data_IF_040011863665
#
_entry.id   IF_040011863665
#
_cell.length_a   1.000
_cell.length_b   1.000
_cell.length_c   1.000
_cell.angle_alpha   90.00
_cell.angle_beta   90.00
_cell.angle_gamma   90.00
#
_symmetry.space_group_name_H-M   'P 1'
#
loop_
_entity.id
_entity.type
_entity.pdbx_description
1 polymer ?
#
# COMPACT_ATOMS: atom_id res chain seq x y z
N UNK A 1 13.89 5.59 12.90
CA UNK A 1 12.21 5.74 12.66
C UNK A 1 11.62 5.05 13.78
N UNK A 2 10.99 5.47 14.96
CA UNK A 2 10.27 4.78 16.13
C UNK A 2 9.11 3.80 15.52
N UNK A 3 9.01 2.64 15.77
CA UNK A 3 8.54 1.42 15.34
C UNK A 3 6.73 1.03 15.33
N UNK A 4 6.17 2.45 15.62
CA UNK A 4 4.74 2.49 15.86
C UNK A 4 3.80 3.27 14.86
N UNK A 5 4.10 4.30 14.17
CA UNK A 5 3.60 5.20 13.07
C UNK A 5 3.38 4.55 11.87
N UNK A 6 2.24 4.04 11.92
CA UNK A 6 1.36 3.15 10.50
C UNK A 6 1.58 4.19 8.93
N UNK A 7 1.94 5.59 9.39
CA UNK A 7 1.85 6.72 8.68
C UNK A 7 3.13 7.73 8.70
N UNK A 8 3.47 8.37 7.59
CA UNK A 8 4.46 9.56 7.91
C UNK A 8 4.28 10.86 7.44
N UNK A 9 4.43 11.56 8.73
CA UNK A 9 4.17 12.90 8.90
C UNK A 9 3.92 14.00 7.78
N UNK A 10 4.82 13.51 6.87
CA UNK A 10 5.32 14.42 5.57
C UNK A 10 5.03 13.56 4.15
N UNK A 11 4.19 12.72 4.11
CA UNK A 11 4.23 12.00 2.60
C UNK A 11 2.91 10.95 2.89
N UNK A 12 2.95 10.14 1.48
CA UNK A 12 1.44 9.19 1.34
C UNK A 12 2.13 8.02 1.85
N UNK A 13 1.59 7.13 2.78
CA UNK A 13 1.74 6.11 3.25
C UNK A 13 0.84 4.78 3.17
N UNK A 14 1.31 3.87 2.70
CA UNK A 14 0.42 2.83 2.52
C UNK A 14 0.77 1.55 3.60
N UNK A 15 -0.36 0.77 4.17
CA UNK A 15 0.00 -0.06 5.51
C UNK A 15 -0.88 -1.17 5.73
N UNK A 16 -0.20 -2.66 5.69
CA UNK A 16 -0.99 -3.92 5.89
C UNK A 16 -1.22 -3.91 7.28
N UNK A 17 -2.15 -4.05 7.85
CA UNK A 17 -2.59 -3.92 9.26
C UNK A 17 -3.21 -5.03 9.54
N UNK A 18 -3.18 -5.53 11.45
CA UNK A 18 -4.18 -6.00 11.86
C UNK A 18 -5.35 -4.63 11.91
N UNK A 19 -6.59 -5.01 11.52
CA UNK A 19 -6.95 -3.91 11.87
C UNK A 19 -8.14 -4.42 13.20
N UNK A 20 -8.31 -4.20 14.74
CA UNK A 20 -8.89 -4.52 15.86
C UNK A 20 -10.92 -3.98 15.73
N UNK A 21 -11.21 -2.63 14.72
CA UNK A 21 -12.68 -2.64 14.32
C UNK A 21 -13.21 -3.45 13.47
N UNK A 22 -12.15 -4.14 12.58
CA UNK A 22 -12.70 -5.36 11.49
C UNK A 22 -12.40 -6.42 11.58
N UNK A 23 -11.18 -6.99 13.02
CA UNK A 23 -10.88 -8.08 13.15
C UNK A 23 -10.46 -8.72 11.89
N UNK A 24 -10.11 -8.60 11.25
CA UNK A 24 -9.03 -9.08 10.09
C UNK A 24 -8.02 -7.70 9.34
N UNK A 25 -7.47 -8.41 8.67
CA UNK A 25 -6.33 -7.89 7.98
C UNK A 25 -6.69 -6.90 6.66
N UNK A 26 -6.46 -5.85 7.03
CA UNK A 26 -6.76 -4.42 6.70
C UNK A 26 -5.36 -3.86 5.94
N UNK A 27 -5.81 -3.07 4.44
CA UNK A 27 -5.17 -2.40 4.54
C UNK A 27 -5.75 -0.94 4.28
N UNK A 28 -4.28 -0.01 4.87
CA UNK A 28 -4.64 1.69 5.33
C UNK A 28 -4.10 2.21 4.40
N UNK A 29 -4.36 3.29 4.11
CA UNK A 29 -4.09 4.55 3.06
C UNK A 29 -3.92 5.71 3.44
N UNK A 30 -3.00 6.27 3.78
CA UNK A 30 -2.85 7.61 4.34
C UNK A 30 -2.05 8.60 3.67
N UNK A 31 -2.92 9.75 3.41
CA UNK A 31 -2.39 11.37 3.22
C UNK A 31 -2.12 11.95 4.25
N UNK A 32 -0.43 11.84 4.32
CA UNK A 32 0.16 12.52 5.58
C UNK A 32 -0.11 12.10 7.15
N UNK A 33 -1.08 13.02 7.79
CA UNK A 33 -1.70 11.86 8.84
C UNK A 33 -3.00 11.60 8.76
N UNK A 34 -3.82 11.86 7.71
CA UNK A 34 -5.07 11.82 7.44
C UNK A 34 -5.05 10.46 6.66
N UNK A 35 -6.41 9.39 7.62
CA UNK A 35 -6.66 8.42 7.27
C UNK A 35 -8.07 8.57 6.01
N UNK A 36 -7.29 8.05 4.59
CA UNK A 36 -7.98 8.26 3.47
C UNK A 36 -8.88 6.86 3.33
N UNK A 37 -8.18 6.18 3.39
CA UNK A 37 -8.31 4.20 2.49
C UNK A 37 -8.56 3.27 4.00
N UNK A 38 -9.59 2.75 3.91
CA UNK A 38 -9.90 1.73 4.46
C UNK A 38 -10.24 0.30 3.84
N UNK A 39 -9.50 -0.10 3.45
CA UNK A 39 -9.91 -1.78 2.82
C UNK A 39 -9.38 -3.38 3.38
N UNK A 40 -10.22 -4.08 4.13
CA UNK A 40 -10.47 -4.98 4.53
C UNK A 40 -9.71 -6.16 3.24
N UNK A 41 -9.16 -7.06 3.72
CA UNK A 41 -8.28 -7.86 2.32
C UNK A 41 -8.18 -9.27 2.62
N UNK A 42 -8.30 -9.73 4.02
CA UNK A 42 -8.40 -11.37 4.75
C UNK A 42 -8.05 -11.61 6.16
N UNK A 43 -8.76 -12.15 6.75
CA UNK A 43 -9.29 -13.04 7.65
C UNK A 43 -7.78 -13.67 8.25
N UNK A 44 -7.36 -13.38 9.40
CA UNK A 44 -6.71 -13.53 10.71
C UNK A 44 -7.17 -15.26 10.89
N UNK A 45 -6.99 -16.28 10.00
CA UNK A 45 -6.74 -17.31 10.81
C UNK A 45 -5.63 -18.21 11.55
N UNK A 46 -5.66 -18.87 12.18
CA UNK A 46 -4.40 -19.99 12.34
C UNK A 46 -4.26 -20.96 11.24
N UNK A 47 -2.57 -20.28 10.78
CA UNK A 47 -1.86 -20.89 9.51
C UNK A 47 -2.30 -20.48 7.57
N UNK A 48 -3.00 -18.93 8.32
CA UNK A 48 -3.51 -18.85 6.66
C UNK A 48 -2.39 -17.60 6.14
N UNK A 49 -2.04 -17.31 5.40
CA UNK A 49 -1.32 -16.62 4.84
C UNK A 49 -1.91 -16.08 3.51
N UNK A 50 -1.65 -14.59 3.31
CA UNK A 50 -1.81 -13.60 2.63
C UNK A 50 -0.99 -13.36 2.17
N UNK A 51 -1.25 -13.21 0.41
CA UNK A 51 -0.15 -12.87 -0.50
C UNK A 51 -0.92 -11.61 -1.60
N UNK A 52 -0.31 -10.63 -1.72
CA UNK A 52 -0.63 -9.41 -2.44
C UNK A 52 0.52 -9.06 -3.08
N UNK A 53 0.36 -8.33 -4.59
CA UNK A 53 1.19 -7.63 -5.42
C UNK A 53 0.59 -6.34 -5.33
N UNK A 54 1.19 -5.00 -4.61
CA UNK A 54 0.91 -4.16 -4.94
C UNK A 54 1.22 -3.03 -6.14
N UNK A 55 1.02 -2.59 -6.56
CA UNK A 55 1.56 -1.74 -7.71
C UNK A 55 1.16 -0.27 -7.40
N UNK A 56 2.26 0.63 -6.97
CA UNK A 56 2.06 1.63 -6.56
C UNK A 56 2.79 3.16 -7.63
N UNK A 57 1.83 4.10 -8.40
CA UNK A 57 1.96 4.66 -9.95
C UNK A 57 2.37 5.84 -9.50
N UNK A 58 3.19 6.47 -9.84
CA UNK A 58 3.30 8.33 -9.71
C UNK A 58 2.79 8.76 -11.12
N UNK A 59 1.75 9.25 -10.64
CA UNK A 59 1.55 10.42 -12.23
C UNK A 59 1.86 11.66 -12.11
N UNK A 60 2.98 12.04 -12.53
CA UNK A 60 3.20 13.81 -12.44
C UNK A 60 2.29 14.30 -13.41
N UNK A 61 1.42 14.05 -14.13
CA UNK A 61 0.87 14.72 -15.10
C UNK A 61 -0.63 14.73 -14.91
N UNK A 62 -1.12 13.78 -14.17
CA UNK A 62 -2.29 13.96 -13.52
C UNK A 62 -2.15 14.37 -12.29
N UNK A 63 -1.01 14.64 -11.71
CA UNK A 63 -1.13 15.04 -10.37
C UNK A 63 -1.05 14.14 -9.36
N UNK A 64 -1.31 12.70 -9.41
CA UNK A 64 -1.24 11.60 -8.63
C UNK A 64 -0.68 10.64 -8.40
N UNK A 65 -1.24 9.68 -7.30
CA UNK A 65 -0.10 8.50 -6.78
C UNK A 65 -1.51 7.37 -6.89
N UNK A 66 -1.30 6.46 -7.38
CA UNK A 66 -2.34 5.08 -7.51
C UNK A 66 -1.74 3.86 -6.77
N UNK A 67 -3.24 3.28 -5.53
CA UNK A 67 -2.31 2.04 -5.34
C UNK A 67 -3.36 1.16 -5.89
N UNK A 68 -2.55 -0.31 -6.53
CA UNK A 68 -3.41 -0.91 -6.74
C UNK A 68 -3.33 -2.23 -6.46
N UNK A 69 -4.25 -2.83 -6.28
CA UNK A 69 -3.69 -4.57 -6.20
C UNK A 69 -3.58 -5.08 -7.55
N UNK A 70 -2.58 -5.65 -7.70
CA UNK A 70 -1.92 -6.06 -9.34
C UNK A 70 -2.40 -7.86 -9.10
N UNK A 71 -2.77 -8.17 -7.97
CA UNK A 71 -2.80 -9.72 -8.02
C UNK A 71 -4.86 -9.68 -8.13
N UNK A 72 -5.64 -8.91 -7.72
CA UNK A 72 -7.05 -8.72 -8.87
C UNK A 72 -7.34 -7.50 -9.31
N UNK A 73 -6.69 -6.80 -9.95
CA UNK A 73 -6.60 -5.82 -10.59
C UNK A 73 -7.85 -4.94 -10.12
N UNK A 74 -7.56 -3.94 -9.08
CA UNK A 74 -8.40 -3.43 -8.47
C UNK A 74 -7.42 -2.27 -7.99
N UNK A 75 -8.19 -0.87 -7.83
CA UNK A 75 -7.54 0.24 -7.25
C UNK A 75 -8.70 0.11 -5.80
N UNK A 76 -6.86 0.48 -5.42
CA UNK A 76 -7.15 0.25 -3.52
C UNK A 76 -7.37 1.90 -3.28
N UNK A 77 -6.45 2.91 -3.33
CA UNK A 77 -6.47 4.53 -3.52
C UNK A 77 -6.03 5.05 -4.51
N UNK A 78 -6.24 6.45 -4.86
CA UNK A 78 -5.77 7.44 -5.07
C UNK A 78 -5.76 8.66 -4.53
N UNK A 79 -4.47 8.93 -4.43
CA UNK A 79 -4.47 10.54 -3.79
C UNK A 79 -3.89 11.43 -4.98
N UNK A 80 -4.88 12.09 -4.88
CA UNK A 80 -4.84 13.67 -5.85
C UNK A 80 -4.37 14.68 -5.53
N UNK A 81 -4.30 15.84 -6.63
CA UNK A 81 -3.60 17.18 -6.46
C UNK A 81 -2.04 16.85 -5.40
N UNK A 82 -1.48 16.00 -5.74
CA UNK A 82 -0.19 15.88 -5.11
C UNK A 82 0.89 16.23 -6.18
N UNK A 83 1.96 17.37 -5.39
CA UNK A 83 2.61 17.77 -5.84
C UNK A 83 4.04 17.34 -5.61
N UNK A 84 4.44 17.30 -6.90
CA UNK A 84 5.81 16.44 -6.95
C UNK A 84 6.87 17.51 -7.35
N UNK A 85 7.19 18.77 -6.72
CA UNK A 85 7.64 19.71 -6.59
C UNK A 85 9.35 19.53 -6.01
N UNK A 86 9.49 18.43 -5.49
CA UNK A 86 10.53 17.44 -4.56
C UNK A 86 10.61 16.06 -5.15
N UNK A 87 11.95 15.99 -5.08
CA UNK A 87 12.42 14.24 -5.19
C UNK A 87 11.63 13.53 -4.19
N UNK A 88 10.76 12.58 -4.55
CA UNK A 88 10.13 11.24 -4.17
C UNK A 88 10.93 10.34 -3.91
N UNK A 89 11.25 10.00 -2.59
CA UNK A 89 11.80 8.62 -1.89
C UNK A 89 11.02 7.29 -1.61
N UNK A 90 11.14 6.46 -2.31
CA UNK A 90 10.08 4.94 -2.04
C UNK A 90 10.85 4.96 -0.38
N UNK A 91 9.83 4.32 0.78
CA UNK A 91 10.22 4.22 2.04
C UNK A 91 9.50 2.90 2.36
N UNK A 92 10.24 1.70 2.95
CA UNK A 92 9.77 0.59 2.92
C UNK A 92 9.91 0.29 4.48
N UNK A 93 8.87 -0.50 5.64
CA UNK A 93 9.57 -0.86 6.64
C UNK A 93 8.63 -1.75 6.77
N UNK A 94 9.19 -3.07 7.52
CA UNK A 94 8.52 -4.23 8.15
C UNK A 94 8.65 -4.49 9.34
N UNK A 95 7.54 -4.68 9.91
CA UNK A 95 7.56 -4.40 11.73
C UNK A 95 7.01 -5.97 12.03
N UNK A 96 7.78 -7.37 12.00
CA UNK A 96 7.21 -8.83 12.14
C UNK A 96 7.24 -8.66 13.65
N UNK A 97 5.97 -10.13 13.96
CA UNK A 97 5.99 -9.73 15.74
C UNK A 97 6.35 -11.71 15.98
N UNK A 98 6.40 -11.87 16.94
CA UNK A 98 6.12 -13.61 17.41
C UNK A 98 5.05 -14.15 17.08
N UNK A 99 4.39 -13.68 16.23
CA UNK A 99 2.95 -14.32 15.90
C UNK A 99 2.69 -14.43 14.47
N UNK A 100 3.63 -13.01 13.55
CA UNK A 100 2.98 -13.09 12.43
C UNK A 100 4.53 -12.64 11.59
N UNK A 101 4.63 -13.50 10.80
CA UNK A 101 5.88 -13.47 9.50
C UNK A 101 5.29 -12.42 8.62
N UNK A 102 6.41 -11.58 8.68
CA UNK A 102 6.10 -10.50 6.90
C UNK A 102 7.41 -10.43 6.22
N UNK A 103 6.66 -10.52 4.53
CA UNK A 103 7.66 -10.40 3.80
C UNK A 103 7.19 -9.40 3.11
N UNK A 104 8.26 -8.48 2.84
CA UNK A 104 8.19 -7.22 1.51
C UNK A 104 9.24 -7.69 0.21
N UNK A 105 8.87 -8.35 -0.63
CA UNK A 105 9.81 -8.45 -2.07
C UNK A 105 9.68 -7.31 -2.85
N UNK A 106 10.47 -6.53 -3.48
CA UNK A 106 10.60 -5.43 -4.39
C UNK A 106 10.48 -6.64 -6.02
N UNK A 107 9.56 -6.73 -6.82
CA UNK A 107 9.28 -7.05 -8.03
C UNK A 107 9.83 -6.23 -9.05
N UNK A 108 11.29 -6.47 -10.05
CA UNK A 108 11.35 -5.61 -10.80
C UNK A 108 11.88 -6.41 -12.46
N UNK A 109 12.00 -6.10 -13.43
CA UNK A 109 12.18 -6.37 -14.44
C UNK A 109 11.24 -7.58 -14.66
N UNK A 110 11.42 -8.90 -15.26
CA UNK A 110 10.69 -10.15 -15.59
C UNK A 110 9.77 -10.27 -15.14
N UNK A 111 9.69 -9.76 -13.32
CA UNK A 111 8.89 -10.28 -12.39
C UNK A 111 7.55 -9.45 -12.22
N UNK A 112 7.38 -8.47 -13.24
CA UNK A 112 6.38 -7.66 -13.58
C UNK A 112 5.35 -8.13 -14.54
N UNK A 113 4.49 -9.24 -13.75
CA UNK A 113 3.77 -10.32 -14.97
C UNK A 113 2.27 -9.53 -15.28
N UNK A 114 1.55 -8.71 -14.31
CA UNK A 114 0.95 -7.92 -14.66
C UNK A 114 0.39 -6.73 -13.75
N UNK A 115 -0.11 -6.00 -14.55
CA UNK A 115 -0.08 -4.48 -14.44
C UNK A 115 -1.33 -4.02 -15.26
N UNK A 116 -2.29 -3.97 -14.20
CA UNK A 116 -3.78 -3.61 -14.63
C UNK A 116 -3.62 -1.87 -15.56
N UNK A 117 -3.14 -1.93 -16.46
CA UNK A 117 -2.87 -0.25 -17.30
C UNK A 117 -4.32 -0.22 -17.38
N UNK A 118 -5.23 -0.51 -17.37
CA UNK A 118 -6.78 0.13 -17.77
C UNK A 118 -7.31 1.00 -16.48
N UNK A 119 -6.58 1.30 -15.63
CA UNK A 119 -7.25 1.24 -14.51
C UNK A 119 -6.33 2.74 -13.52
N UNK A 120 -5.35 3.07 -14.48
CA UNK A 120 -4.73 4.30 -14.40
C UNK A 120 -5.36 5.70 -15.39
N UNK A 121 -5.12 6.74 -14.55
CA UNK A 121 -5.44 7.72 -15.63
C UNK A 121 -4.98 8.26 -16.69
N UNK A 122 -5.40 7.99 -17.78
CA UNK A 122 -4.90 8.37 -19.15
C UNK A 122 -4.53 9.73 -19.33
#
# INVERSE_FOLDING_TARGET
FTTTQRHHKFGWSFSVVFCEKCHQVCIESWDHLDLVGHLPVGLVTRNSSLHKVIGIFLDDTNACISLVDCTEADLIAQFNDVMFDKPLWPAFCVNPSEKITVELKIKTGQEINYMPVHLLPI
#
